data_IF_500831562299
#
_entry.id   IF_500831562299
#
_cell.length_a   1.000
_cell.length_b   1.000
_cell.length_c   1.000
_cell.angle_alpha   90.00
_cell.angle_beta   90.00
_cell.angle_gamma   90.00
#
_symmetry.space_group_name_H-M   'P 1'
#
loop_
_entity.id
_entity.type
_entity.pdbx_description
1 polymer ?
#
# COMPACT_ATOMS: atom_id res chain seq x y z
N UNK A 1 -4.01 -6.59 16.39
CA UNK A 1 -2.28 -6.37 16.93
C UNK A 1 -2.09 -8.12 16.11
N UNK A 2 -2.52 -8.79 17.30
CA UNK A 2 -1.69 -9.82 16.92
C UNK A 2 -1.93 -10.97 15.70
N UNK A 3 -3.14 -11.58 15.33
CA UNK A 3 -3.32 -11.82 14.06
C UNK A 3 -2.97 -11.26 13.08
N UNK A 4 -3.50 -9.71 13.00
CA UNK A 4 -2.39 -9.22 12.05
C UNK A 4 -0.83 -9.19 11.97
N UNK A 5 0.08 -9.05 12.94
CA UNK A 5 1.07 -9.01 12.75
C UNK A 5 1.36 -10.23 12.03
N UNK A 6 1.23 -11.34 12.57
CA UNK A 6 1.23 -12.48 12.38
C UNK A 6 1.42 -12.74 9.90
N UNK A 7 0.21 -12.17 9.92
CA UNK A 7 -0.01 -12.33 8.52
C UNK A 7 1.05 -11.06 7.57
N UNK A 8 1.04 -9.44 8.93
CA UNK A 8 1.87 -8.66 8.01
C UNK A 8 3.61 -9.26 7.90
N UNK A 9 3.91 -10.05 8.65
CA UNK A 9 5.17 -10.76 8.63
C UNK A 9 5.31 -11.05 7.00
N UNK A 10 4.49 -12.42 6.75
CA UNK A 10 4.11 -12.69 5.46
C UNK A 10 4.44 -12.05 4.47
N UNK A 11 3.16 -11.24 4.10
CA UNK A 11 2.76 -9.88 3.24
C UNK A 11 4.51 -8.97 3.45
N UNK A 12 4.18 -8.54 4.30
CA UNK A 12 5.82 -7.73 4.12
C UNK A 12 7.13 -7.87 3.57
N UNK A 13 7.67 -9.03 4.73
CA UNK A 13 8.66 -9.85 3.72
C UNK A 13 8.78 -10.28 2.50
N UNK A 14 7.57 -10.68 2.12
CA UNK A 14 7.91 -10.99 0.64
C UNK A 14 8.30 -9.71 -0.24
N UNK A 15 6.93 -8.66 0.20
CA UNK A 15 6.80 -7.78 -0.91
C UNK A 15 8.13 -6.86 -0.60
N UNK A 16 9.01 -6.80 0.86
CA UNK A 16 10.53 -6.16 0.76
C UNK A 16 11.09 -7.55 -0.05
N UNK A 17 11.24 -8.28 -0.27
CA UNK A 17 12.45 -9.33 -0.80
C UNK A 17 12.14 -9.24 -2.73
N UNK A 18 10.64 -9.43 -3.10
CA UNK A 18 10.61 -8.94 -4.24
C UNK A 18 11.03 -7.81 -4.82
N UNK A 19 10.76 -6.32 -4.31
CA UNK A 19 11.24 -5.26 -4.84
C UNK A 19 12.76 -4.99 -4.61
N UNK A 20 13.21 -5.70 -3.53
CA UNK A 20 14.84 -5.30 -2.93
C UNK A 20 15.78 -6.47 -3.89
N UNK A 21 15.40 -7.60 -3.74
CA UNK A 21 16.43 -8.54 -3.50
C UNK A 21 16.14 -9.50 -5.06
N UNK A 22 15.00 -9.36 -5.61
CA UNK A 22 14.88 -10.14 -6.87
C UNK A 22 15.15 -9.29 -7.85
N UNK A 23 16.22 -9.47 -9.40
CA UNK A 23 16.01 -9.03 -10.47
C UNK A 23 17.34 -7.74 -10.35
N UNK A 24 16.81 -6.58 -10.74
CA UNK A 24 17.93 -5.37 -10.53
C UNK A 24 17.37 -4.60 -9.06
N UNK A 25 16.77 -4.90 -7.93
CA UNK A 25 16.20 -4.74 -6.57
C UNK A 25 15.31 -3.57 -7.06
N UNK A 26 15.67 -2.41 -6.34
CA UNK A 26 15.06 -0.54 -6.63
C UNK A 26 15.10 -0.44 -7.61
N UNK A 27 16.29 -1.03 -8.38
CA UNK A 27 16.45 -0.26 -9.42
C UNK A 27 15.71 -0.10 -10.81
N UNK A 28 15.08 -1.88 -10.91
CA UNK A 28 13.83 -2.08 -12.01
C UNK A 28 12.65 -1.23 -11.54
N UNK A 29 12.45 -1.26 -10.03
CA UNK A 29 10.95 -0.57 -9.93
C UNK A 29 10.75 0.93 -10.58
N UNK A 30 9.46 0.75 -11.92
CA UNK A 30 9.38 1.55 -12.31
C UNK A 30 8.09 1.43 -12.85
N UNK A 31 7.20 2.20 -13.66
CA UNK A 31 5.66 2.46 -13.99
C UNK A 31 5.60 0.86 -14.39
N UNK A 32 6.49 0.32 -15.61
CA UNK A 32 6.41 -1.18 -16.08
C UNK A 32 6.44 -2.50 -14.86
N UNK A 33 7.17 -2.01 -14.29
CA UNK A 33 7.33 -3.37 -13.15
C UNK A 33 5.90 -3.31 -12.01
N UNK A 34 5.47 -2.08 -11.84
CA UNK A 34 3.92 -1.77 -11.02
C UNK A 34 2.77 -3.05 -11.50
N UNK A 35 3.38 -2.22 -13.26
CA UNK A 35 1.80 -2.49 -14.04
C UNK A 35 2.14 -3.88 -14.50
N UNK A 36 3.34 -5.01 -14.69
CA UNK A 36 3.17 -6.10 -14.96
C UNK A 36 2.70 -6.99 -13.63
N UNK A 37 3.02 -6.19 -12.22
CA UNK A 37 2.88 -7.16 -11.16
C UNK A 37 1.02 -6.99 -11.09
N UNK A 38 0.47 -5.78 -11.08
CA UNK A 38 -0.53 -5.37 -11.40
C UNK A 38 -1.52 -6.15 -12.50
N UNK A 39 -1.12 -6.46 -13.31
CA UNK A 39 -1.41 -7.62 -14.67
C UNK A 39 -2.03 -8.71 -13.95
N UNK A 40 -2.24 -8.79 -12.81
CA UNK A 40 -2.48 -10.12 -12.12
C UNK A 40 -3.01 -10.27 -10.54
N UNK A 41 -4.45 -10.70 -10.36
CA UNK A 41 -5.35 -10.69 -8.97
C UNK A 41 -4.56 -10.68 -7.98
N UNK A 42 -3.49 -11.85 -7.99
CA UNK A 42 -2.45 -11.84 -7.19
C UNK A 42 -1.82 -10.96 -6.43
N UNK A 43 -0.89 -9.37 -7.39
CA UNK A 43 -0.47 -8.82 -6.42
C UNK A 43 -1.04 -7.94 -6.30
N UNK A 44 -2.29 -7.88 -6.42
CA UNK A 44 -3.52 -6.89 -6.67
C UNK A 44 -3.93 -7.20 -5.15
N UNK A 45 -4.25 -8.42 -4.85
CA UNK A 45 -4.90 -8.79 -3.33
C UNK A 45 -4.02 -8.62 -2.34
N UNK A 46 -2.37 -9.37 -2.97
CA UNK A 46 -1.28 -9.17 -1.95
C UNK A 46 -1.53 -7.78 -1.49
N UNK A 47 -1.40 -6.45 -2.28
CA UNK A 47 -1.19 -5.22 -2.22
C UNK A 47 -2.38 -4.73 -0.86
N UNK A 48 -4.02 -4.93 -1.88
CA UNK A 48 -4.53 -4.38 -0.92
C UNK A 48 -4.83 -5.13 0.55
N UNK A 49 -4.29 -6.78 0.31
CA UNK A 49 -4.44 -7.09 2.23
C UNK A 49 -3.05 -6.21 2.94
N UNK A 50 -1.68 -6.13 2.53
CA UNK A 50 -1.07 -5.29 3.03
C UNK A 50 -1.14 -3.69 3.60
N UNK A 51 -2.35 -3.37 2.44
CA UNK A 51 -2.62 -1.86 3.04
C UNK A 51 -2.87 -1.76 4.23
N UNK A 52 -4.47 -2.59 3.53
CA UNK A 52 -5.56 -2.55 4.89
C UNK A 52 -5.07 -3.26 6.41
N UNK A 53 -4.78 -4.44 6.46
CA UNK A 53 -3.57 -4.65 7.50
C UNK A 53 -2.73 -4.18 7.95
N UNK A 54 -1.84 -3.67 7.50
CA UNK A 54 -0.51 -2.44 7.95
C UNK A 54 -1.78 -1.12 8.27
N UNK A 55 -1.94 -1.01 7.90
CA UNK A 55 -2.48 0.49 8.26
C UNK A 55 -3.77 0.38 9.49
N UNK A 56 -4.32 -0.65 9.54
CA UNK A 56 -5.09 -1.12 10.94
C UNK A 56 -4.39 -1.81 11.89
N UNK A 57 -3.55 -2.68 11.57
CA UNK A 57 -2.66 -2.61 12.87
C UNK A 57 -1.31 -1.14 13.07
N UNK A 58 -0.90 -0.66 12.50
CA UNK A 58 -0.43 0.60 12.60
C UNK A 58 -0.85 1.71 13.16
N UNK A 59 -2.77 1.80 12.69
CA UNK A 59 -3.13 2.95 13.26
C UNK A 59 -3.45 2.65 14.74
N UNK A 60 -3.71 0.74 14.73
CA UNK A 60 -4.43 0.67 16.68
C UNK A 60 -3.04 0.88 17.45
N UNK A 61 -1.96 0.82 17.10
CA UNK A 61 -0.77 1.01 17.33
C UNK A 61 -0.24 2.23 18.02
N UNK A 62 -0.64 3.27 17.04
CA UNK A 62 -0.35 4.42 17.54
C UNK A 62 -1.09 5.00 17.99
N UNK A 63 -2.62 5.09 18.39
CA UNK A 63 -3.90 4.81 19.38
C UNK A 63 -3.24 4.58 20.73
N UNK A 64 -2.76 3.70 20.42
CA UNK A 64 -2.00 3.20 22.05
C UNK A 64 -1.08 3.59 22.33
N UNK A 65 0.25 3.90 21.93
CA UNK A 65 1.23 5.31 21.77
C UNK A 65 0.51 6.74 22.00
N UNK A 66 -0.60 7.45 21.59
CA UNK A 66 -1.29 8.37 21.62
C UNK A 66 -1.87 8.27 23.24
N UNK A 67 -2.18 7.33 23.58
CA UNK A 67 -3.00 7.15 24.99
C UNK A 67 -1.92 7.27 26.23
N UNK A 68 -0.97 6.48 25.60
CA UNK A 68 0.18 6.61 27.01
C UNK A 68 1.48 7.55 26.80
N UNK A 69 1.39 8.56 25.66
CA UNK A 69 2.38 9.39 25.68
C UNK A 69 1.92 10.95 25.77
N UNK A 70 0.58 11.12 25.11
CA UNK A 70 -0.43 12.48 25.16
C UNK A 70 -1.27 12.90 26.56
N UNK A 71 -0.17 14.08 27.45
CA UNK A 71 -0.66 13.83 29.02
C UNK A 71 -1.65 14.38 28.97
N UNK A 72 -2.26 15.98 28.16
CA UNK A 72 -3.31 16.93 28.19
C UNK A 72 -4.22 16.34 26.84
N UNK A 73 -5.88 16.32 27.64
CA UNK A 73 -6.86 15.60 26.90
C UNK A 73 -7.05 16.06 25.18
N UNK A 74 -6.73 17.96 25.46
CA UNK A 74 -6.45 18.16 23.91
C UNK A 74 -6.05 17.86 22.41
N UNK A 75 -4.97 17.51 23.51
CA UNK A 75 -3.62 16.52 22.66
C UNK A 75 -3.63 15.49 21.51
N UNK A 76 -4.36 14.65 22.91
CA UNK A 76 -4.71 13.35 22.67
C UNK A 76 -5.68 13.19 21.56
N UNK A 77 -7.09 13.95 21.45
CA UNK A 77 -7.83 14.51 20.35
C UNK A 77 -7.70 14.73 19.21
N UNK A 78 -6.79 15.71 19.37
CA UNK A 78 -6.12 15.90 18.28
C UNK A 78 -5.29 14.98 17.30
N UNK A 79 -4.33 14.50 18.06
CA UNK A 79 -3.63 14.03 17.71
C UNK A 79 -4.28 11.90 17.18
N UNK A 80 -5.36 12.00 17.89
CA UNK A 80 -6.13 10.49 17.32
C UNK A 80 -7.28 11.18 16.10
N UNK A 81 -7.45 12.49 16.26
CA UNK A 81 -7.96 13.14 14.95
C UNK A 81 -7.21 12.83 13.30
N UNK A 82 -6.29 13.30 13.64
CA UNK A 82 -5.33 13.72 12.72
C UNK A 82 -4.66 11.88 12.21
N UNK A 83 -4.90 11.00 13.27
CA UNK A 83 -4.31 9.78 13.09
C UNK A 83 -5.64 9.18 12.29
N UNK A 84 -6.54 8.72 12.50
CA UNK A 84 -8.00 8.50 11.66
C UNK A 84 -8.03 8.96 10.63
N UNK A 85 -7.74 10.82 10.10
CA UNK A 85 -7.95 11.73 9.11
C UNK A 85 -6.92 11.14 8.07
N UNK A 86 -5.35 10.50 8.34
CA UNK A 86 -4.60 9.84 7.83
C UNK A 86 -4.97 8.32 7.51
N UNK A 87 -5.22 7.48 8.60
CA UNK A 87 -5.85 6.19 8.33
C UNK A 87 -7.03 6.49 6.97
N UNK A 88 -8.20 6.93 6.83
CA UNK A 88 -8.67 6.86 5.88
C UNK A 88 -8.43 7.62 4.68
N UNK A 89 -7.99 8.38 4.11
CA UNK A 89 -7.06 8.92 3.68
C UNK A 89 -6.28 8.36 2.77
N UNK A 90 -5.48 7.58 3.50
CA UNK A 90 -3.97 6.80 2.69
C UNK A 90 -5.11 5.11 2.70
N UNK A 91 -6.10 4.62 3.08
CA UNK A 91 -6.79 3.74 3.01
C UNK A 91 -7.22 3.93 1.49
N UNK A 92 -8.49 4.88 1.57
CA UNK A 92 -9.17 5.02 0.48
C UNK A 92 -8.64 5.53 -0.89
N UNK A 93 -7.45 6.19 -0.75
CA UNK A 93 -6.49 6.47 -2.08
C UNK A 93 -5.60 5.03 -2.81
N UNK A 94 -5.41 4.71 -1.57
CA UNK A 94 -4.41 3.30 -2.17
C UNK A 94 -5.26 2.42 -2.99
N UNK A 95 -6.58 2.13 -1.76
CA UNK A 95 -7.46 1.60 -2.53
C UNK A 95 -7.88 1.73 -3.96
N UNK A 96 -8.06 2.89 -4.57
CA UNK A 96 -8.54 3.45 -5.64
C UNK A 96 -7.65 3.27 -6.42
N UNK A 97 -6.19 3.50 -6.04
CA UNK A 97 -5.27 3.32 -6.83
C UNK A 97 -4.84 1.96 -7.51
N UNK A 98 -5.33 1.23 -6.48
CA UNK A 98 -4.96 -0.48 -6.52
C UNK A 98 -5.97 -0.81 -7.84
N UNK A 99 -7.25 -0.40 -7.68
CA UNK A 99 -8.50 -0.88 -8.53
C UNK A 99 -8.81 -0.35 -9.83
N UNK A 100 -8.12 1.46 -9.83
CA UNK A 100 -8.36 2.21 -11.41
C UNK A 100 -6.85 2.33 -11.85
N UNK A 101 -5.90 1.55 -11.23
CA UNK A 101 -4.69 1.49 -12.40
C UNK A 101 -4.77 0.87 -13.73
N UNK A 102 -4.99 1.69 -14.60
CA UNK A 102 -5.02 1.28 -15.82
C UNK A 102 -3.84 1.17 -16.77
N UNK A 103 -2.92 0.70 -17.11
CA UNK A 103 -1.52 0.79 -17.75
C UNK A 103 -1.83 0.82 -19.20
N UNK A 104 -2.95 0.66 -20.04
CA UNK A 104 -3.01 0.55 -21.37
C UNK A 104 -4.62 0.79 -21.54
N UNK A 105 -4.47 2.07 -21.43
CA UNK A 105 -5.89 2.87 -21.56
C UNK A 105 -6.60 2.83 -23.13
N UNK A 106 -7.47 2.44 -23.11
CA UNK A 106 -8.70 2.28 -24.54
C UNK A 106 -8.71 3.25 -24.89
N UNK A 107 -7.88 3.35 -26.37
CA UNK A 107 -7.99 4.65 -27.40
C UNK A 107 -6.77 5.45 -26.93
N UNK A 108 -5.61 4.86 -26.71
CA UNK A 108 -4.64 5.62 -26.57
C UNK A 108 -3.34 5.51 -27.91
N UNK A 109 -2.88 6.53 -28.28
CA UNK A 109 -2.22 6.10 -29.46
C UNK A 109 -1.03 5.41 -28.63
N UNK A 110 -1.18 4.05 -29.66
CA UNK A 110 0.04 3.26 -29.86
C UNK A 110 1.63 3.49 -29.51
N UNK A 111 2.03 4.81 -29.78
CA UNK A 111 3.29 5.31 -29.26
C UNK A 111 3.48 5.69 -28.50
N UNK A 112 2.39 6.47 -27.71
CA UNK A 112 2.67 6.25 -26.35
C UNK A 112 2.11 5.44 -25.09
N UNK A 113 1.66 4.13 -25.49
CA UNK A 113 1.62 2.79 -24.51
C UNK A 113 3.06 2.72 -24.39
N UNK A 114 3.16 1.47 -23.31
CA UNK A 114 4.31 1.17 -22.57
C UNK A 114 4.25 -0.48 -23.80
N UNK A 115 5.17 -0.97 -23.90
CA UNK A 115 5.69 -2.12 -24.49
C UNK A 115 4.52 -3.46 -24.19
N UNK A 116 4.68 -3.08 -22.75
CA UNK A 116 3.66 -3.99 -22.26
C UNK A 116 1.93 -3.83 -23.05
N UNK A 117 2.12 -3.34 -23.37
CA UNK A 117 0.38 -3.01 -23.97
C UNK A 117 0.05 -3.77 -25.17
N UNK A 118 1.40 -3.79 -25.97
CA UNK A 118 1.39 -4.43 -27.27
C UNK A 118 1.67 -5.94 -27.15
N UNK A 119 0.96 -6.65 -26.41
CA UNK A 119 1.51 -8.38 -26.15
C UNK A 119 0.37 -8.35 -26.38
#
# INVERSE_FOLDING_TARGET
>A
MRVSGVILVVLIFGHLFVNLMVGEGVAAIDFAFVAGKWSTPFWQIWDLLMLWLAMIHGTNGVRTIINDYAERDATRIVLKALLYIAFVVTVVMGTLVIFTFEPCPAGSPADLLPSICSA
#
